data_IF_212434654455
#
_entry.id   IF_212434654455
#
_cell.length_a   1.000
_cell.length_b   1.000
_cell.length_c   1.000
_cell.angle_alpha   90.00
_cell.angle_beta   90.00
_cell.angle_gamma   90.00
#
_symmetry.space_group_name_H-M   'P 1'
#
loop_
_entity.id
_entity.type
_entity.pdbx_description
1 polymer ?
#
# COMPACT_ATOMS: atom_id res chain seq x y z
N UNK A 1 76.05 -20.14 10.92
CA UNK A 1 75.00 -20.70 11.19
C UNK A 1 73.98 -20.58 12.16
N UNK A 2 72.83 -19.36 11.55
CA UNK A 2 72.18 -19.17 12.00
C UNK A 2 70.46 -20.50 12.10
N UNK A 3 70.28 -20.68 13.41
CA UNK A 3 68.86 -21.72 13.25
C UNK A 3 67.68 -20.77 13.89
N UNK A 4 66.79 -21.51 12.60
CA UNK A 4 65.62 -20.51 12.28
C UNK A 4 64.46 -21.76 13.19
N UNK A 5 63.66 -20.52 14.09
CA UNK A 5 62.38 -21.20 14.67
C UNK A 5 61.34 -21.19 13.80
N UNK A 6 60.36 -22.33 13.65
CA UNK A 6 59.44 -22.59 12.97
C UNK A 6 58.64 -22.21 13.96
N UNK A 7 57.32 -21.21 13.92
CA UNK A 7 56.18 -20.78 14.63
C UNK A 7 55.21 -21.74 13.55
N UNK A 8 54.41 -22.68 14.46
CA UNK A 8 53.06 -22.46 13.49
C UNK A 8 52.10 -22.01 14.27
N UNK A 9 51.49 -21.13 13.53
CA UNK A 9 50.11 -20.71 13.66
C UNK A 9 48.58 -21.52 13.74
N UNK A 10 48.15 -21.61 14.51
CA UNK A 10 47.06 -22.40 14.34
C UNK A 10 45.79 -21.26 14.62
N UNK A 11 45.21 -21.26 13.40
CA UNK A 11 44.05 -20.32 13.63
C UNK A 11 42.20 -20.58 13.81
N UNK A 12 41.96 -20.71 15.47
CA UNK A 12 40.83 -20.74 15.36
C UNK A 12 39.86 -20.48 14.92
N UNK A 13 39.27 -21.21 14.18
CA UNK A 13 37.69 -20.25 13.67
C UNK A 13 36.90 -20.52 14.52
N UNK A 14 36.24 -19.39 15.41
CA UNK A 14 35.30 -19.18 16.16
C UNK A 14 33.76 -19.21 15.12
N UNK A 15 32.87 -19.96 15.49
CA UNK A 15 31.51 -20.49 14.65
C UNK A 15 30.98 -19.23 16.05
N UNK A 16 30.43 -18.05 15.25
CA UNK A 16 29.23 -17.08 15.75
C UNK A 16 28.29 -18.05 16.05
N UNK A 17 27.22 -18.71 16.75
CA UNK A 17 26.09 -18.49 16.35
C UNK A 17 25.37 -17.95 16.85
N UNK A 18 24.63 -17.16 16.16
CA UNK A 18 23.26 -15.69 16.15
C UNK A 18 22.57 -16.75 16.67
N UNK A 19 22.53 -16.53 17.95
CA UNK A 19 20.76 -17.11 18.72
C UNK A 19 19.77 -16.14 17.93
N UNK A 20 18.92 -16.55 16.91
CA UNK A 20 17.94 -15.98 16.99
C UNK A 20 17.01 -15.59 18.04
N UNK A 21 17.08 -14.19 18.71
CA UNK A 21 16.32 -13.94 20.09
C UNK A 21 14.79 -14.50 19.42
N UNK A 22 14.12 -15.20 20.24
CA UNK A 22 12.80 -15.75 20.16
C UNK A 22 12.28 -14.28 20.55
N UNK A 23 10.82 -13.58 19.89
CA UNK A 23 10.20 -12.85 20.38
C UNK A 23 9.56 -13.32 21.18
N UNK A 24 8.85 -12.99 22.52
CA UNK A 24 7.76 -13.29 22.88
C UNK A 24 6.29 -12.89 22.02
N UNK A 25 5.64 -13.98 21.79
CA UNK A 25 4.21 -13.59 20.92
C UNK A 25 3.21 -12.41 22.08
N UNK A 26 3.09 -11.27 21.01
CA UNK A 26 2.05 -9.81 20.93
C UNK A 26 1.43 -10.39 22.06
N UNK A 27 0.89 -9.69 22.91
CA UNK A 27 -0.41 -9.61 24.19
C UNK A 27 -1.63 -9.78 22.50
N UNK A 28 -2.78 -10.16 22.57
CA UNK A 28 -3.61 -9.81 22.04
C UNK A 28 -4.69 -9.21 22.40
N UNK A 29 -5.15 -8.61 21.28
CA UNK A 29 -6.03 -7.04 21.76
C UNK A 29 -7.14 -7.71 21.95
N UNK A 30 -8.11 -7.13 23.09
CA UNK A 30 -8.95 -7.25 23.80
C UNK A 30 -10.09 -7.85 22.93
N UNK A 31 -11.16 -8.25 22.51
CA UNK A 31 -11.68 -8.76 21.32
C UNK A 31 -12.77 -6.62 21.78
N UNK A 32 -13.52 -6.36 21.20
CA UNK A 32 -14.88 -5.59 21.09
C UNK A 32 -15.80 -6.23 21.78
N UNK A 33 -16.68 -5.46 21.96
CA UNK A 33 -18.19 -6.23 22.71
C UNK A 33 -19.07 -6.57 21.20
N UNK A 34 -20.06 -6.65 21.16
CA UNK A 34 -21.25 -7.33 20.35
C UNK A 34 -21.33 -6.12 19.30
N UNK A 35 -21.11 -5.18 19.95
CA UNK A 35 -21.40 -3.93 19.02
C UNK A 35 -20.21 -3.33 17.85
N UNK A 36 -19.20 -3.29 19.00
CA UNK A 36 -18.13 -3.42 17.91
C UNK A 36 -17.35 -4.67 17.01
N UNK A 37 -18.07 -5.69 17.38
CA UNK A 37 -17.64 -6.63 16.00
C UNK A 37 -18.64 -6.40 14.96
N UNK A 38 -19.42 -5.90 14.90
CA UNK A 38 -20.46 -5.89 13.85
C UNK A 38 -19.26 -5.05 12.20
N UNK A 39 -20.06 -5.24 11.69
CA UNK A 39 -19.09 -5.26 10.37
C UNK A 39 -19.63 -3.96 9.60
N UNK A 40 -18.33 -3.06 9.23
CA UNK A 40 -18.35 -1.58 9.19
C UNK A 40 -17.18 -1.20 8.23
N UNK A 41 -17.77 0.57 7.56
CA UNK A 41 -16.84 0.92 6.91
C UNK A 41 -16.13 2.13 8.04
N UNK A 42 -14.92 2.16 7.95
CA UNK A 42 -14.22 2.94 8.98
C UNK A 42 -13.22 4.15 8.50
N UNK A 43 -13.46 5.13 8.43
CA UNK A 43 -12.42 6.16 8.54
C UNK A 43 -11.81 6.88 9.77
N UNK A 44 -10.23 6.48 9.97
CA UNK A 44 -9.60 7.62 11.25
C UNK A 44 -9.01 8.28 11.30
N UNK A 45 -8.47 9.41 11.81
CA UNK A 45 -7.55 10.24 11.71
C UNK A 45 -6.62 9.85 13.02
N UNK A 46 -5.54 9.79 13.07
CA UNK A 46 -5.05 9.43 14.30
C UNK A 46 -4.11 10.53 14.42
N UNK A 47 -4.00 11.54 15.68
CA UNK A 47 -3.09 12.32 15.89
C UNK A 47 -2.25 11.84 16.47
N UNK A 48 -2.76 10.99 17.19
CA UNK A 48 -1.44 10.20 18.00
C UNK A 48 -0.20 9.28 17.18
N UNK A 49 -0.04 8.92 15.59
CA UNK A 49 0.63 8.95 14.71
C UNK A 49 0.75 9.77 13.85
N UNK A 50 0.80 10.78 14.43
CA UNK A 50 1.46 12.31 13.11
C UNK A 50 0.66 12.29 12.46
N UNK A 51 -1.00 12.42 12.63
CA UNK A 51 -2.28 12.65 12.03
C UNK A 51 -2.38 11.31 10.87
N UNK A 52 -2.01 10.88 11.49
CA UNK A 52 -2.06 9.54 9.71
C UNK A 52 -3.19 9.52 9.35
N UNK A 53 -4.10 9.12 8.43
CA UNK A 53 -5.57 8.59 7.84
C UNK A 53 -5.32 6.77 8.01
N UNK A 54 -6.71 6.58 8.55
CA UNK A 54 -6.91 4.81 8.54
C UNK A 54 -7.76 4.76 7.52
N UNK A 55 -8.30 3.36 6.83
CA UNK A 55 -9.64 3.36 6.19
C UNK A 55 -9.54 1.67 6.69
N UNK A 56 -10.52 1.21 6.66
CA UNK A 56 -11.07 0.05 6.43
C UNK A 56 -12.28 -0.49 6.23
N UNK A 57 -12.81 -1.57 6.20
CA UNK A 57 -14.63 -2.37 6.25
C UNK A 57 -13.86 -3.81 6.26
N UNK A 58 -15.08 -4.54 6.70
CA UNK A 58 -15.05 -5.71 6.85
C UNK A 58 -14.12 -6.66 5.98
N UNK A 59 -13.28 -6.56 4.84
CA UNK A 59 -12.53 -7.05 4.09
C UNK A 59 -11.18 -6.84 4.00
N UNK A 60 -10.72 -5.48 4.50
CA UNK A 60 -9.37 -4.75 3.12
C UNK A 60 -9.52 -3.41 4.86
N UNK A 61 -7.77 -3.14 5.06
CA UNK A 61 -7.22 -2.26 5.98
C UNK A 61 -6.26 -1.47 5.24
N UNK A 62 -6.29 -0.40 5.45
CA UNK A 62 -4.84 0.27 4.76
C UNK A 62 -4.86 1.60 5.34
N UNK A 63 -3.25 2.37 5.54
CA UNK A 63 -3.14 3.67 5.93
C UNK A 63 -2.41 4.55 4.83
N UNK A 64 -2.67 5.92 4.86
CA UNK A 64 -1.66 6.65 3.86
C UNK A 64 -0.55 7.80 5.07
N UNK A 65 -0.17 8.03 4.87
CA UNK A 65 1.01 8.95 5.94
C UNK A 65 1.23 10.60 5.20
N UNK A 66 0.33 11.54 7.25
CA UNK A 66 0.57 12.72 6.63
C UNK A 66 1.81 13.69 6.80
N UNK A 67 2.03 14.99 6.12
CA UNK A 67 3.36 15.63 6.09
C UNK A 67 3.99 15.74 7.48
N UNK A 68 3.15 15.74 8.71
CA UNK A 68 3.68 15.89 9.98
C UNK A 68 4.76 13.98 10.04
N UNK A 69 4.08 13.38 9.70
CA UNK A 69 5.40 12.09 9.73
C UNK A 69 6.61 12.21 9.27
N UNK A 70 6.01 13.15 7.93
CA UNK A 70 7.64 13.37 7.61
C UNK A 70 9.08 14.31 8.24
N UNK A 71 8.33 14.52 9.52
CA UNK A 71 9.10 15.42 10.29
C UNK A 71 10.18 14.54 11.25
N UNK A 72 8.91 13.15 11.49
CA UNK A 72 9.88 12.42 12.42
C UNK A 72 10.25 10.82 11.82
N UNK A 73 9.81 10.80 11.02
CA UNK A 73 10.39 9.66 10.13
C UNK A 73 10.61 9.89 8.63
N UNK A 74 11.59 10.08 8.51
CA UNK A 74 11.94 10.21 6.74
C UNK A 74 12.25 8.77 6.58
N UNK A 75 12.14 8.60 4.98
CA UNK A 75 11.76 9.08 4.30
C UNK A 75 9.83 9.34 3.76
N UNK A 76 9.97 10.08 3.06
CA UNK A 76 8.47 11.05 2.70
C UNK A 76 7.63 10.06 1.12
N UNK A 77 6.69 9.49 1.44
CA UNK A 77 5.89 8.98 0.09
C UNK A 77 4.54 8.52 0.50
N UNK A 78 3.80 9.37 -0.76
CA UNK A 78 2.40 9.19 -0.94
C UNK A 78 2.10 7.72 -1.41
N UNK A 79 2.88 6.86 -1.22
CA UNK A 79 2.72 5.61 -1.04
C UNK A 79 1.54 4.66 -0.52
N UNK A 80 0.28 3.89 -0.79
CA UNK A 80 -0.84 3.30 -0.14
C UNK A 80 -0.13 1.77 1.04
N UNK A 81 0.09 1.77 2.44
CA UNK A 81 0.32 1.14 3.01
C UNK A 81 -1.03 0.24 3.30
N UNK A 82 -0.94 -0.80 2.85
CA UNK A 82 -2.27 -2.44 2.63
C UNK A 82 -1.88 -3.38 3.96
N UNK A 83 -2.72 -3.63 5.34
CA UNK A 83 -2.85 -4.50 6.21
C UNK A 83 -3.45 -5.46 5.69
N UNK A 84 -2.85 -6.34 6.94
CA UNK A 84 -3.44 -7.92 6.61
C UNK A 84 -4.38 -7.96 7.87
N UNK A 85 -5.64 -8.29 7.48
CA UNK A 85 -6.88 -8.25 8.02
C UNK A 85 -7.61 -9.63 8.12
N UNK A 86 -7.70 -10.42 9.34
CA UNK A 86 -8.84 -11.17 9.87
C UNK A 86 -9.52 -11.36 10.45
N UNK A 87 -10.20 -10.36 10.76
CA UNK A 87 -11.96 -9.84 11.48
C UNK A 87 -12.73 -9.10 10.62
N UNK A 88 -13.90 -9.33 10.82
CA UNK A 88 -14.72 -8.53 10.12
C UNK A 88 -15.40 -6.79 10.45
N UNK A 89 -14.37 -6.71 11.89
CA UNK A 89 -14.98 -5.65 12.23
C UNK A 89 -13.47 -4.54 11.94
N UNK A 90 -13.60 -2.86 12.52
CA UNK A 90 -12.55 -2.31 12.49
C UNK A 90 -11.71 -2.62 13.75
N UNK A 91 -10.17 -2.78 12.84
CA UNK A 91 -9.51 -2.90 14.35
C UNK A 91 -8.01 -2.36 14.06
N UNK A 92 -7.98 -1.44 12.82
CA UNK A 92 -6.71 -0.90 12.42
C UNK A 92 -6.16 0.36 13.65
N UNK A 93 -7.13 1.11 14.26
CA UNK A 93 -7.08 1.98 15.26
C UNK A 93 -6.40 1.63 16.25
N UNK A 94 -7.09 0.34 16.83
CA UNK A 94 -6.88 -0.03 17.71
C UNK A 94 -5.54 -0.77 17.69
N UNK A 95 -5.32 -1.94 16.48
CA UNK A 95 -3.54 -2.00 16.85
C UNK A 95 -2.85 -1.11 16.46
N UNK A 96 -3.10 -0.20 15.12
CA UNK A 96 -1.75 1.16 15.74
C UNK A 96 -1.32 1.98 17.32
N UNK A 97 -2.65 1.78 17.81
CA UNK A 97 -2.86 2.11 19.71
C UNK A 97 -1.35 1.63 20.06
N UNK A 98 -1.04 0.31 19.90
CA UNK A 98 0.12 -0.49 20.76
C UNK A 98 1.22 -0.15 20.43
N UNK A 99 1.54 0.80 19.44
CA UNK A 99 2.53 1.20 18.55
C UNK A 99 3.38 -0.38 18.14
N UNK A 100 3.25 -1.44 18.79
CA UNK A 100 3.70 -2.46 17.99
C UNK A 100 2.66 -3.19 16.88
N UNK A 101 2.57 -2.40 16.09
CA UNK A 101 1.62 -2.63 14.60
C UNK A 101 1.90 -4.01 13.89
N UNK A 102 3.09 -4.22 13.75
CA UNK A 102 3.94 -5.13 12.95
C UNK A 102 3.75 -6.36 13.63
N UNK A 103 3.57 -6.39 14.93
CA UNK A 103 3.32 -8.03 15.74
C UNK A 103 1.98 -8.19 15.47
N UNK A 104 1.31 -9.18 15.41
CA UNK A 104 0.28 -10.14 15.83
C UNK A 104 -0.36 -10.19 16.64
N UNK A 105 -1.48 -9.05 16.98
CA UNK A 105 -2.20 -9.31 17.80
C UNK A 105 -3.41 -9.78 17.99
N UNK A 106 -3.75 -10.59 17.26
CA UNK A 106 -4.88 -11.61 16.92
C UNK A 106 -6.29 -11.42 15.75
N UNK A 107 -6.08 -9.32 14.98
CA UNK A 107 -7.22 -9.61 14.44
C UNK A 107 -6.68 -8.75 13.19
N UNK A 108 -5.42 -8.81 12.70
CA UNK A 108 -4.83 -8.44 12.00
C UNK A 108 -3.14 -7.85 12.26
N UNK A 109 -2.80 -7.46 11.13
CA UNK A 109 -0.94 -6.13 11.30
C UNK A 109 -0.51 -5.54 10.07
N UNK A 110 0.21 -5.16 10.32
CA UNK A 110 0.98 -4.32 9.17
C UNK A 110 2.04 -5.11 8.97
N UNK A 111 2.74 -5.52 7.66
CA UNK A 111 3.89 -6.08 7.61
C UNK A 111 4.17 -5.85 5.90
N UNK A 112 3.43 -5.33 5.01
CA UNK A 112 3.76 -4.35 3.49
C UNK A 112 4.76 -3.76 3.93
N UNK A 113 5.03 -2.34 4.59
CA UNK A 113 6.23 -1.82 4.55
C UNK A 113 6.69 -0.94 3.40
N UNK A 114 5.71 0.03 2.86
CA UNK A 114 5.05 0.78 1.73
C UNK A 114 7.20 1.57 1.82
N UNK A 115 7.80 1.94 1.94
CA UNK A 115 9.22 2.48 2.04
C UNK A 115 9.11 3.57 1.16
N UNK A 116 10.30 3.64 -0.24
CA UNK A 116 9.89 4.70 -0.89
C UNK A 116 9.00 4.36 -1.94
N UNK A 117 8.08 3.05 -2.21
CA UNK A 117 7.53 2.94 -2.97
C UNK A 117 6.09 3.50 -2.90
N UNK A 118 5.52 2.86 -4.01
CA UNK A 118 3.93 3.17 -4.44
C UNK A 118 2.58 2.39 -3.15
N UNK A 119 3.15 1.46 -2.96
CA UNK A 119 2.36 0.70 -2.09
C UNK A 119 1.74 -0.03 -2.27
N UNK A 120 0.46 0.30 -2.22
CA UNK A 120 -1.09 -1.01 -2.60
C UNK A 120 -1.37 0.01 -3.95
N UNK A 121 -1.03 0.96 -4.41
CA UNK A 121 -1.77 2.33 -5.33
C UNK A 121 -1.50 3.44 -5.22
N UNK A 122 -0.50 3.80 -4.92
CA UNK A 122 -0.34 5.27 -5.20
C UNK A 122 0.41 5.42 -6.42
N UNK A 123 0.64 6.89 -6.66
CA UNK A 123 0.79 7.06 -8.05
C UNK A 123 1.80 8.51 -8.38
N UNK A 124 2.51 8.49 -9.22
CA UNK A 124 3.15 9.75 -9.85
C UNK A 124 3.02 9.97 -11.36
N UNK A 125 3.75 11.15 -11.61
CA UNK A 125 3.65 11.65 -13.29
C UNK A 125 5.08 10.74 -13.81
N UNK A 126 5.10 10.18 -14.65
CA UNK A 126 5.58 9.40 -15.21
C UNK A 126 6.59 10.42 -16.37
N UNK A 127 7.84 10.47 -16.11
CA UNK A 127 8.43 11.52 -17.59
C UNK A 127 10.48 10.97 -17.39
N UNK A 128 10.13 11.00 -18.82
CA UNK A 128 11.86 10.75 -18.78
C UNK A 128 12.34 9.50 -17.80
N UNK A 129 11.70 8.33 -18.24
CA UNK A 129 12.04 7.02 -17.34
C UNK A 129 12.02 7.41 -15.49
N UNK A 130 11.69 8.13 -15.35
CA UNK A 130 11.45 8.49 -14.03
C UNK A 130 9.88 9.35 -13.29
N UNK A 131 9.35 8.33 -12.54
CA UNK A 131 8.47 8.15 -11.69
C UNK A 131 8.64 9.42 -10.57
N UNK A 132 7.71 10.68 -11.10
CA UNK A 132 7.93 12.09 -10.45
C UNK A 132 6.60 11.94 -9.04
N UNK A 133 7.16 11.63 -7.93
CA UNK A 133 6.13 11.76 -6.95
C UNK A 133 5.87 12.94 -6.00
N UNK A 134 4.67 12.98 -5.47
CA UNK A 134 3.99 13.88 -4.22
C UNK A 134 4.79 13.27 -3.00
N UNK A 135 4.81 13.93 -2.23
CA UNK A 135 4.90 13.97 -0.85
C UNK A 135 3.75 13.49 -0.36
N UNK A 136 3.70 13.17 1.34
CA UNK A 136 2.55 12.62 2.05
C UNK A 136 1.39 13.89 1.44
N UNK A 137 0.54 13.60 2.31
CA UNK A 137 -1.02 14.22 2.06
C UNK A 137 -1.06 15.68 2.77
N UNK A 138 -1.21 16.91 2.28
CA UNK A 138 -1.20 18.27 2.88
C UNK A 138 -2.48 18.62 3.90
N UNK A 139 -3.06 18.09 2.98
CA UNK A 139 -4.94 18.32 3.64
C UNK A 139 -5.60 17.57 3.68
N UNK A 140 -6.75 17.07 4.40
CA UNK A 140 -8.13 16.03 4.29
C UNK A 140 -9.15 16.47 4.61
N UNK A 141 -9.79 15.83 3.81
CA UNK A 141 -11.65 16.26 4.65
C UNK A 141 -12.42 15.02 4.38
N UNK A 142 -13.20 14.61 5.87
CA UNK A 142 -14.00 13.42 6.13
C UNK A 142 -15.11 13.76 5.23
N UNK A 143 -15.33 12.69 4.39
CA UNK A 143 -17.15 12.83 3.74
C UNK A 143 -18.15 11.45 4.04
N UNK A 144 -17.33 10.61 4.59
CA UNK A 144 -18.30 9.57 5.46
C UNK A 144 -17.82 8.57 6.24
N UNK A 145 -18.06 8.46 7.46
CA UNK A 145 -17.83 7.21 8.30
C UNK A 145 -18.36 6.04 8.96
N UNK A 146 -18.90 4.99 7.60
CA UNK A 146 -20.01 4.30 8.24
C UNK A 146 -21.16 4.38 8.42
N UNK A 147 -21.96 3.19 8.66
CA UNK A 147 -21.94 1.95 8.66
C UNK A 147 -21.12 1.78 7.25
N UNK A 148 -22.02 1.83 6.05
CA UNK A 148 -21.91 1.23 4.82
C UNK A 148 -20.54 1.29 3.88
N UNK A 149 -20.15 2.87 4.09
CA UNK A 149 -19.24 3.59 3.45
C UNK A 149 -18.05 4.22 3.93
N UNK A 150 -16.79 4.38 3.86
CA UNK A 150 -15.58 4.81 4.38
C UNK A 150 -15.20 5.95 3.19
N UNK A 151 -15.54 7.17 3.28
CA UNK A 151 -14.85 8.15 2.37
C UNK A 151 -14.22 9.34 2.45
N UNK A 152 -13.54 9.64 2.04
CA UNK A 152 -12.75 11.02 2.49
C UNK A 152 -11.66 11.66 1.31
N UNK A 153 -11.58 12.69 1.22
CA UNK A 153 -10.55 13.12 0.39
C UNK A 153 -9.27 13.52 0.87
N UNK A 154 -8.31 13.93 0.26
CA UNK A 154 -7.02 14.37 0.76
C UNK A 154 -6.38 15.30 -0.71
N UNK A 155 -5.97 16.59 -0.56
CA UNK A 155 -4.65 16.90 -1.19
C UNK A 155 -3.16 17.05 -0.89
N UNK A 156 -2.67 17.00 -2.39
CA UNK A 156 -1.17 16.65 -2.03
C UNK A 156 -0.55 17.76 -2.49
N UNK A 157 -0.29 18.39 -1.76
CA UNK A 157 1.05 19.72 -1.94
C UNK A 157 1.65 19.44 -3.53
N UNK A 158 1.81 20.91 -4.07
CA UNK A 158 2.32 20.67 -5.38
C UNK A 158 3.99 20.12 -5.56
N UNK A 159 4.21 19.37 -6.55
CA UNK A 159 5.36 19.07 -6.80
C UNK A 159 5.97 18.41 -8.15
N UNK A 160 7.53 18.67 -8.41
CA UNK A 160 8.20 19.34 -9.56
C UNK A 160 8.03 17.69 -10.48
N UNK A 161 7.36 17.63 -11.63
CA UNK A 161 7.32 17.06 -13.15
C UNK A 161 8.85 17.67 -13.99
N UNK A 162 10.18 17.15 -13.55
CA UNK A 162 11.60 17.59 -14.35
C UNK A 162 11.64 19.05 -13.85
N UNK A 163 12.65 19.81 -14.40
CA UNK A 163 12.38 21.00 -14.10
C UNK A 163 11.50 22.17 -14.51
N UNK A 164 10.23 21.61 -15.32
CA UNK A 164 10.00 22.39 -16.13
C UNK A 164 8.16 22.71 -15.92
N UNK A 165 7.77 22.00 -15.50
CA UNK A 165 6.49 21.57 -14.84
C UNK A 165 6.05 20.96 -13.67
N UNK A 166 4.99 21.62 -12.76
CA UNK A 166 4.39 21.24 -11.28
C UNK A 166 3.36 20.76 -11.74
N UNK A 167 2.77 20.37 -10.44
CA UNK A 167 1.75 19.06 -10.53
C UNK A 167 0.80 19.24 -8.79
N UNK A 168 -0.08 19.01 -8.97
CA UNK A 168 -0.88 18.73 -7.55
C UNK A 168 -1.81 17.90 -7.75
N UNK A 169 -2.50 17.53 -6.33
CA UNK A 169 -3.74 16.48 -6.60
C UNK A 169 -4.10 16.47 -5.73
N UNK A 170 -5.74 16.47 -6.26
CA UNK A 170 -6.53 16.28 -4.92
C UNK A 170 -7.26 14.85 -5.42
N UNK A 171 -7.56 13.76 -4.12
CA UNK A 171 -7.86 12.25 -4.62
C UNK A 171 -8.95 11.88 -3.31
N UNK A 172 -9.97 11.95 -3.96
CA UNK A 172 -11.06 10.89 -2.96
C UNK A 172 -11.39 9.59 -3.10
N UNK A 173 -10.95 9.05 -1.64
CA UNK A 173 -11.18 7.45 -1.39
C UNK A 173 -12.09 6.96 -1.22
N UNK A 174 -13.12 6.14 -1.53
CA UNK A 174 -14.32 5.31 -1.59
C UNK A 174 -14.14 3.83 -1.50
N UNK A 175 -14.55 3.53 0.13
CA UNK A 175 -14.77 1.66 0.30
C UNK A 175 -15.45 1.50 0.85
N UNK A 176 -16.70 0.49 0.30
CA UNK A 176 -17.95 0.64 0.45
C UNK A 176 -17.07 -0.76 1.68
N UNK A 177 -18.61 -1.40 2.16
CA UNK A 177 -18.39 -2.67 2.98
C UNK A 177 -18.51 -3.65 1.68
N UNK A 178 -18.45 -4.71 2.46
CA UNK A 178 -18.23 -5.86 1.27
C UNK A 178 -17.04 -6.21 0.07
N UNK A 179 -16.47 -5.58 -0.28
CA UNK A 179 -15.13 -5.25 -1.29
C UNK A 179 -14.23 -5.52 -0.89
N UNK A 180 -13.10 -5.60 -1.42
CA UNK A 180 -11.77 -5.38 -1.29
C UNK A 180 -11.46 -4.02 -1.94
N UNK A 181 -11.71 -3.74 -2.76
CA UNK A 181 -11.74 -2.48 -3.19
C UNK A 181 -11.96 -1.01 -2.92
N UNK A 182 -11.08 0.12 -2.99
CA UNK A 182 -10.69 0.99 -2.92
C UNK A 182 -11.35 1.69 -4.14
N UNK A 183 -12.19 2.61 -4.36
CA UNK A 183 -12.59 3.32 -5.40
C UNK A 183 -11.62 5.12 -5.18
N UNK A 184 -11.07 5.23 -6.09
CA UNK A 184 -9.89 6.33 -6.42
C UNK A 184 -10.39 7.30 -7.09
N UNK A 185 -10.70 8.56 -6.88
CA UNK A 185 -11.03 9.59 -8.17
C UNK A 185 -10.18 10.71 -7.60
N UNK A 186 -8.99 10.68 -8.71
CA UNK A 186 -7.74 11.67 -8.65
C UNK A 186 -8.17 12.71 -9.87
N UNK A 187 -7.96 14.03 -9.42
CA UNK A 187 -7.84 14.99 -10.10
C UNK A 187 -6.48 15.66 -10.28
N UNK A 188 -5.57 15.33 -11.16
CA UNK A 188 -4.29 16.16 -11.30
C UNK A 188 -4.49 17.39 -11.89
N UNK A 189 -3.81 18.29 -11.29
CA UNK A 189 -3.77 19.47 -11.59
C UNK A 189 -2.38 20.04 -12.26
N UNK A 190 -2.28 21.15 -13.48
CA UNK A 190 -0.34 21.36 -13.70
C UNK A 190 -0.31 22.75 -13.74
N UNK A 191 0.44 23.26 -13.91
CA UNK A 191 0.93 24.97 -14.31
C UNK A 191 1.06 25.12 -15.66
N UNK A 192 1.10 23.57 -16.16
CA UNK A 192 1.88 23.93 -17.47
C UNK A 192 0.14 23.12 -18.50
N UNK A 193 0.35 23.32 -19.72
CA UNK A 193 -0.65 22.35 -20.13
C UNK A 193 -0.64 21.41 -21.20
N UNK A 194 -1.13 20.40 -21.43
CA UNK A 194 -0.90 19.13 -22.01
C UNK A 194 -1.08 18.41 -21.05
N UNK A 195 -1.53 17.04 -22.04
CA UNK A 195 -1.69 15.47 -20.86
C UNK A 195 -0.68 15.20 -20.36
N UNK A 196 -0.80 14.29 -19.71
CA UNK A 196 0.44 13.78 -18.21
C UNK A 196 0.00 12.35 -18.54
N UNK A 197 1.44 11.38 -17.98
CA UNK A 197 1.45 10.31 -18.51
C UNK A 197 1.21 9.89 -16.60
N UNK A 198 0.47 8.95 -16.05
CA UNK A 198 0.33 8.94 -14.62
C UNK A 198 1.06 7.42 -14.51
N UNK A 199 1.79 7.14 -13.45
CA UNK A 199 2.30 5.61 -12.96
C UNK A 199 1.22 5.80 -11.72
N UNK A 200 0.77 4.14 -11.88
CA UNK A 200 0.17 4.17 -10.70
C UNK A 200 0.96 3.00 -10.50
N UNK A 201 1.28 2.55 -9.10
CA UNK A 201 2.02 1.92 -9.03
C UNK A 201 1.60 0.74 -8.12
N UNK A 202 1.82 -0.41 -7.71
CA UNK A 202 2.25 -1.53 -6.71
C UNK A 202 3.78 -1.60 -6.41
N UNK A 203 4.12 -1.53 -5.26
CA UNK A 203 5.21 -2.26 -4.99
C UNK A 203 5.95 -3.68 -5.13
N UNK A 204 7.32 -3.28 -5.41
CA UNK A 204 7.64 -4.67 -5.37
C UNK A 204 8.22 -5.19 -3.98
N UNK A 205 8.34 -6.51 -4.44
CA UNK A 205 9.23 -7.00 -2.98
C UNK A 205 10.21 -8.00 -3.10
N UNK A 206 11.29 -8.80 -2.50
CA UNK A 206 12.06 -9.78 -2.92
C UNK A 206 12.00 -10.39 -1.30
N UNK A 207 11.61 -11.77 -0.76
CA UNK A 207 11.92 -12.37 0.37
C UNK A 207 12.86 -13.63 -0.25
N UNK A 208 13.19 -13.94 1.04
CA UNK A 208 13.87 -15.45 0.62
C UNK A 208 12.64 -16.56 -0.06
N UNK A 209 11.50 -16.29 -0.18
CA UNK A 209 10.53 -16.83 -0.97
C UNK A 209 10.57 -16.69 -2.39
N UNK A 210 11.33 -15.47 -2.84
CA UNK A 210 11.44 -15.37 -4.46
C UNK A 210 10.87 -13.62 -4.41
N UNK A 211 10.14 -13.32 -5.58
CA UNK A 211 9.80 -11.87 -5.98
C UNK A 211 8.10 -11.92 -6.27
N UNK A 212 7.38 -12.71 -5.88
CA UNK A 212 6.08 -13.00 -6.17
C UNK A 212 5.62 -13.00 -7.67
N UNK A 213 4.27 -12.92 -7.47
CA UNK A 213 3.93 -13.18 -8.95
C UNK A 213 3.08 -12.02 -9.42
N UNK A 214 3.72 -11.14 -10.63
CA UNK A 214 2.97 -10.00 -10.77
C UNK A 214 2.43 -10.52 -12.14
N UNK A 215 0.84 -10.21 -12.09
CA UNK A 215 0.06 -10.88 -13.59
C UNK A 215 -0.71 -9.56 -14.09
N UNK A 216 -0.67 -9.23 -15.46
CA UNK A 216 -1.36 -8.44 -16.25
C UNK A 216 -2.37 -8.70 -17.33
N UNK A 217 -3.63 -8.19 -17.31
CA UNK A 217 -4.68 -8.44 -18.45
C UNK A 217 -5.23 -6.63 -18.63
N UNK A 218 -4.15 -6.42 -19.58
CA UNK A 218 -4.87 -5.35 -20.17
C UNK A 218 -6.30 -4.75 -20.90
N UNK A 219 -6.89 -5.55 -21.65
CA UNK A 219 -8.14 -5.78 -22.11
C UNK A 219 -9.53 -5.07 -21.48
N UNK A 220 -9.23 -5.87 -19.95
CA UNK A 220 -10.13 -5.38 -19.06
C UNK A 220 -9.34 -3.98 -18.02
N UNK A 221 -8.13 -3.90 -18.25
CA UNK A 221 -7.53 -2.84 -17.56
C UNK A 221 -7.27 -3.29 -15.81
N UNK A 222 -6.51 -4.28 -15.87
CA UNK A 222 -6.41 -5.19 -14.34
C UNK A 222 -4.94 -5.60 -14.37
N UNK A 223 -4.51 -5.38 -13.43
CA UNK A 223 -2.93 -6.17 -12.46
C UNK A 223 -2.99 -6.68 -11.25
N UNK A 224 -2.88 -7.88 -10.77
CA UNK A 224 -2.60 -8.20 -9.47
C UNK A 224 -1.49 -8.70 -9.42
N UNK A 225 -0.55 -8.76 -8.26
CA UNK A 225 0.17 -9.44 -7.58
C UNK A 225 0.29 -9.41 -6.35
N UNK A 226 0.96 -11.02 -6.22
CA UNK A 226 0.95 -12.02 -5.48
C UNK A 226 2.50 -12.04 -4.73
N UNK A 227 2.32 -11.10 -3.80
CA UNK A 227 3.93 -11.12 -2.82
C UNK A 227 4.82 -12.52 -2.39
N UNK A 228 5.85 -12.58 -2.52
CA UNK A 228 6.54 -13.05 -1.78
C UNK A 228 6.15 -13.73 -0.09
N UNK A 229 6.03 -14.72 0.07
CA UNK A 229 5.04 -15.32 1.26
C UNK A 229 6.76 -15.04 2.07
N UNK A 230 5.88 -14.54 3.12
CA UNK A 230 6.68 -13.84 4.57
C UNK A 230 6.62 -15.38 5.29
N UNK A 231 7.37 -15.91 6.17
CA UNK A 231 7.44 -17.61 6.30
C UNK A 231 6.44 -17.23 7.84
N UNK A 232 6.40 -16.26 8.71
CA UNK A 232 5.31 -16.32 9.98
C UNK A 232 4.38 -15.37 9.07
N UNK A 233 4.15 -14.22 8.47
CA UNK A 233 3.37 -13.36 8.47
C UNK A 233 2.28 -13.58 6.92
N UNK A 234 2.86 -15.03 6.12
CA UNK A 234 2.36 -15.37 4.63
C UNK A 234 2.41 -13.96 3.30
N UNK A 235 1.24 -14.11 2.74
CA UNK A 235 1.54 -12.97 1.45
C UNK A 235 0.39 -12.25 1.52
N UNK A 236 0.67 -10.62 1.77
CA UNK A 236 -0.27 -9.70 0.30
C UNK A 236 -0.48 -10.35 -0.59
N UNK A 237 -1.92 -10.06 -1.09
CA UNK A 237 -2.25 -9.64 -2.55
C UNK A 237 -2.68 -8.44 -2.85
N UNK A 238 -2.21 -7.62 -3.77
CA UNK A 238 -2.54 -6.33 -4.19
C UNK A 238 -3.10 -6.75 -5.51
N UNK A 239 -4.14 -5.10 -5.78
CA UNK A 239 -4.62 -5.24 -7.32
C UNK A 239 -4.55 -3.94 -7.92
N UNK A 240 -4.91 -3.59 -9.04
CA UNK A 240 -5.24 -2.52 -9.68
C UNK A 240 -6.11 -2.34 -10.56
N UNK A 241 -7.32 -1.87 -10.96
CA UNK A 241 -7.99 -1.95 -11.64
C UNK A 241 -8.17 -0.54 -12.94
N UNK A 242 -8.12 -0.10 -13.62
CA UNK A 242 -8.01 1.10 -14.63
C UNK A 242 -8.55 1.42 -15.52
N UNK A 243 -9.07 2.54 -16.00
CA UNK A 243 -10.26 2.35 -17.28
C UNK A 243 -9.21 2.08 -18.78
N UNK A 244 -9.44 0.87 -19.19
CA UNK A 244 -8.91 0.41 -20.21
C UNK A 244 -8.53 1.41 -21.28
N UNK A 245 -9.57 2.26 -21.61
CA UNK A 245 -9.39 3.33 -22.75
C UNK A 245 -8.33 3.93 -22.41
N UNK A 246 -7.91 4.70 -21.02
CA UNK A 246 -6.65 5.30 -20.42
C UNK A 246 -5.08 4.68 -20.81
N UNK A 247 -5.08 3.44 -20.90
CA UNK A 247 -3.90 2.36 -20.63
C UNK A 247 -2.88 3.08 -21.54
N UNK A 248 -1.60 3.32 -21.31
CA UNK A 248 -0.54 3.45 -22.16
C UNK A 248 -0.21 1.97 -22.48
N UNK A 249 0.87 2.01 -21.34
CA UNK A 249 1.13 0.49 -20.90
C UNK A 249 1.95 -0.39 -19.52
N UNK A 250 2.58 -1.26 -19.04
CA UNK A 250 2.84 -1.53 -18.41
C UNK A 250 4.39 -1.26 -18.08
N UNK A 251 5.17 -0.66 -16.92
CA UNK A 251 6.25 -0.50 -16.48
C UNK A 251 6.87 -1.15 -15.60
N UNK A 252 7.68 -0.81 -15.33
CA UNK A 252 8.41 -0.98 -14.05
C UNK A 252 9.53 -0.13 -13.74
N UNK A 253 10.21 0.26 -12.36
CA UNK A 253 11.04 1.35 -11.79
C UNK A 253 11.75 0.24 -11.02
N UNK A 254 12.21 0.64 -10.51
CA UNK A 254 13.66 -0.77 -9.22
C UNK A 254 12.43 -0.88 -8.07
N UNK A 255 11.33 0.37 -7.74
CA UNK A 255 10.87 -0.09 -6.40
C UNK A 255 9.36 -0.54 -6.84
N UNK A 256 8.94 -0.12 -8.27
CA UNK A 256 7.23 -0.57 -8.56
C UNK A 256 7.00 -1.20 -9.88
N UNK A 257 6.31 -2.18 -9.73
CA UNK A 257 5.17 -2.29 -11.03
C UNK A 257 4.46 -1.38 -11.05
N UNK A 258 4.45 -0.46 -12.47
CA UNK A 258 3.76 0.52 -12.68
C UNK A 258 2.27 0.00 -13.72
N UNK A 259 1.95 0.25 -13.81
CA UNK A 259 0.16 0.74 -14.70
C UNK A 259 0.13 2.36 -15.03
N UNK A 260 0.56 2.35 -16.40
CA UNK A 260 0.95 4.28 -17.11
C UNK A 260 -0.34 4.33 -18.29
N UNK A 261 -1.03 5.36 -17.39
CA UNK A 261 -2.30 5.93 -17.86
C UNK A 261 -2.24 7.20 -18.71
N UNK A 262 -2.75 8.21 -19.55
CA UNK A 262 -2.67 8.92 -20.41
C UNK A 262 -4.54 9.56 -19.29
N UNK A 263 -3.64 10.78 -18.42
CA UNK A 263 -4.83 11.63 -17.96
C UNK A 263 -4.54 13.14 -18.73
N UNK A 264 -5.33 14.27 -18.53
CA UNK A 264 -5.37 15.40 -18.80
C UNK A 264 -5.50 16.27 -17.50
N UNK A 265 -4.82 17.28 -17.07
CA UNK A 265 -4.73 18.01 -16.05
C UNK A 265 -5.82 18.96 -15.88
N UNK A 266 -6.78 18.89 -14.89
CA UNK A 266 -7.61 19.03 -14.23
C UNK A 266 -9.25 18.55 -14.43
N UNK A 267 -8.99 17.27 -15.32
CA UNK A 267 -9.99 16.26 -15.54
C UNK A 267 -9.87 14.82 -14.41
N UNK A 268 -11.00 14.59 -13.63
CA UNK A 268 -10.79 13.55 -12.80
C UNK A 268 -10.97 12.32 -13.45
N UNK A 269 -9.56 10.93 -13.05
CA UNK A 269 -9.90 10.06 -13.49
C UNK A 269 -10.18 9.07 -12.38
N UNK A 270 -10.50 7.65 -13.00
CA UNK A 270 -10.86 6.89 -11.96
C UNK A 270 -9.82 5.54 -11.65
N UNK A 271 -9.53 5.28 -11.07
CA UNK A 271 -9.10 3.36 -10.74
C UNK A 271 -9.37 3.27 -9.32
N UNK A 272 -9.11 1.67 -9.27
CA UNK A 272 -9.37 1.19 -7.86
C UNK A 272 -8.18 0.35 -7.61
N UNK A 273 -8.05 0.45 -6.08
CA UNK A 273 -7.10 -0.45 -5.64
C UNK A 273 -7.60 -1.23 -4.61
N UNK A 274 -7.14 -2.48 -4.91
CA UNK A 274 -7.35 -3.59 -3.67
C UNK A 274 -6.20 -4.45 -2.68
N UNK A 275 -6.70 -4.94 -1.59
CA UNK A 275 -5.51 -5.75 -1.08
C UNK A 275 -6.48 -7.00 -0.83
N UNK A 276 -5.79 -7.93 -0.35
CA UNK A 276 -5.93 -9.18 0.69
C UNK A 276 -4.58 -9.69 1.06
N UNK A 277 -5.11 -10.82 2.25
CA UNK A 277 -4.33 -11.55 2.98
C UNK A 277 -4.47 -12.77 2.85
N UNK A 278 -3.33 -13.85 2.89
CA UNK A 278 -3.32 -15.46 2.91
C UNK A 278 -3.89 -15.60 4.02
N UNK A 279 -3.41 -15.10 5.19
CA UNK A 279 -4.08 -15.28 6.73
C UNK A 279 -5.37 -14.77 6.81
N UNK A 280 -5.73 -14.08 6.03
CA UNK A 280 -7.47 -12.83 6.04
C UNK A 280 -8.34 -14.42 6.25
N UNK A 281 -9.59 -13.64 6.05
CA UNK A 281 -10.55 -14.38 6.36
C UNK A 281 -11.02 -15.09 4.63
N UNK A 282 -10.73 -14.30 3.65
CA UNK A 282 -11.08 -14.71 2.06
C UNK A 282 -10.91 -15.66 0.94
N UNK A 283 -9.17 -15.02 0.46
CA UNK A 283 -8.56 -15.42 -0.45
C UNK A 283 -7.10 -15.85 0.48
N UNK A 284 -7.03 -17.04 0.11
CA UNK A 284 -5.65 -18.16 0.85
C UNK A 284 -4.54 -17.98 -0.42
N UNK A 285 -4.95 -18.15 -1.68
CA UNK A 285 -4.24 -18.81 -2.85
C UNK A 285 -4.56 -17.26 -4.00
N UNK A 286 -3.23 -17.62 -4.97
CA UNK A 286 -2.99 -16.56 -5.83
C UNK A 286 -4.35 -16.85 -7.07
N UNK A 287 -5.20 -17.86 -6.94
CA UNK A 287 -5.95 -18.33 -8.30
C UNK A 287 -7.34 -17.75 -7.57
N UNK A 288 -7.61 -17.47 -6.27
CA UNK A 288 -8.80 -16.75 -5.63
C UNK A 288 -8.85 -15.88 -5.74
N UNK A 289 -7.98 -15.20 -5.79
CA UNK A 289 -7.25 -13.42 -5.66
C UNK A 289 -7.98 -13.26 -7.11
N UNK A 290 -6.74 -13.91 -7.80
CA UNK A 290 -7.01 -13.46 -9.47
C UNK A 290 -8.37 -13.66 -10.26
N UNK A 291 -8.92 -14.32 -9.70
CA UNK A 291 -10.60 -14.98 -9.91
C UNK A 291 -11.75 -13.77 -9.11
N UNK A 292 -11.56 -13.50 -7.96
CA UNK A 292 -12.04 -12.12 -7.26
C UNK A 292 -11.84 -10.67 -8.24
N UNK A 293 -10.54 -10.62 -8.83
CA UNK A 293 -10.29 -9.40 -9.43
C UNK A 293 -10.69 -9.41 -10.71
N UNK A 294 -10.90 -10.69 -11.21
CA UNK A 294 -11.47 -10.82 -12.45
C UNK A 294 -12.93 -10.55 -12.80
N UNK A 295 -14.07 -10.96 -11.88
CA UNK A 295 -15.20 -10.82 -11.28
C UNK A 295 -15.49 -9.50 -11.08
N UNK A 296 -14.78 -8.88 -10.58
CA UNK A 296 -14.83 -7.03 -10.03
C UNK A 296 -15.23 -6.25 -10.77
N UNK A 297 -16.68 -5.99 -10.51
CA UNK A 297 -17.21 -4.52 -11.39
C UNK A 297 -16.55 -3.50 -11.03
N UNK A 298 -16.08 -2.70 -12.27
CA UNK A 298 -15.30 -1.37 -11.89
C UNK A 298 -15.98 -0.51 -12.45
N UNK A 299 -16.34 0.32 -12.15
CA UNK A 299 -16.84 2.28 -12.61
C UNK A 299 -15.59 2.75 -12.77
N UNK A 300 -15.67 3.26 -14.07
CA UNK A 300 -14.96 4.17 -14.13
C UNK A 300 -15.22 6.12 -14.89
N UNK A 301 -16.61 5.87 -14.78
CA UNK A 301 -17.18 6.91 -14.76
C UNK A 301 -17.33 8.11 -13.25
N UNK A 302 -15.91 9.48 -13.46
CA UNK A 302 -15.86 10.19 -12.03
C UNK A 302 -16.96 10.80 -11.51
N UNK A 303 -18.15 11.46 -11.96
CA UNK A 303 -19.48 11.60 -11.67
C UNK A 303 -20.50 10.46 -10.88
N UNK A 304 -20.13 9.10 -10.73
CA UNK A 304 -20.41 8.52 -9.89
C UNK A 304 -19.91 8.50 -8.30
#
# INVERSE_FOLDING_TARGET
>A
MKKRLILAAVLAVSVSTVHAQEHAPAKPLEKPDAEGQKPRAAVVLAPYRFNDILWENDRTAHRIYSRDLEKAEPPSTSGIDAWGKSVRWPYMDRQLKTGDQHASHGEGLDFYDVGTGRGAGGLGVWRDNKLWTSRNWSSWKMIQNGPDVARFSVDYAPWPVDVDRKVWETRTFTLPLGTNFTRMVSTISSDKPGPLVVGIGISKRKRASGSGVFRKDLAPGRVTFWEPADPEKGSMAIALMVDPKSVVEVRQDFDNYLVLIKVEPGKPFVYYMGAAWDKGLDFHTPAEWDAYVTAAKADFDPNH
#
